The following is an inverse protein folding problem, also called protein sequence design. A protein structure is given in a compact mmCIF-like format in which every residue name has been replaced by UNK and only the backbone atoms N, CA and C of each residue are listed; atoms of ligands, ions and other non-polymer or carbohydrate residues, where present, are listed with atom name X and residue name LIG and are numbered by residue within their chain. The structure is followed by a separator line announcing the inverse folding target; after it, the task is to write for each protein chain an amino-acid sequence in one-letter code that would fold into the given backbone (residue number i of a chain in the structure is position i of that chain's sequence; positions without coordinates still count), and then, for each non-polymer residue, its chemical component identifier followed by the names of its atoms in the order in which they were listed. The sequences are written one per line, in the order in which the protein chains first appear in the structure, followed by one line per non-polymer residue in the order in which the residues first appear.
data_IF_576101835288
#
_entry.id   IF_576101835288
#
_cell.length_a   1.000
_cell.length_b   1.000
_cell.length_c   1.000
_cell.angle_alpha   90.00
_cell.angle_beta   90.00
_cell.angle_gamma   90.00
#
_symmetry.space_group_name_H-M   'P 1'
#
loop_
_entity.id
_entity.type
_entity.pdbx_description
1 polymer ?
#
# COMPACT_ATOMS: atom_id res chain seq x y z
N UNK A 1 15.39 5.17 -6.91
CA UNK A 1 14.02 4.81 -6.29
C UNK A 1 14.47 3.60 -6.80
N UNK A 2 13.55 2.78 -5.52
CA UNK A 2 13.56 1.28 -5.43
C UNK A 2 12.21 0.94 -6.01
N UNK A 3 12.15 -0.24 -7.15
CA UNK A 3 11.10 -0.79 -7.37
C UNK A 3 10.68 -2.17 -6.21
N UNK A 4 8.90 -1.79 -6.07
CA UNK A 4 8.87 -2.75 -4.49
C UNK A 4 7.62 -3.25 -5.25
N UNK A 5 6.82 -4.63 -4.70
CA UNK A 5 5.34 -5.28 -4.69
C UNK A 5 4.92 -4.51 -3.88
N UNK A 6 3.67 -3.89 -4.65
CA UNK A 6 2.51 -3.29 -4.35
C UNK A 6 1.46 -4.08 -3.91
N UNK A 7 1.38 -4.81 -2.85
CA UNK A 7 -0.12 -5.44 -2.48
C UNK A 7 0.91 -7.05 -2.41
N UNK A 8 -0.45 -8.17 -2.53
CA UNK A 8 -0.29 -9.50 -2.54
C UNK A 8 -0.17 -10.15 -4.27
N UNK A 9 0.49 -11.38 -3.86
CA UNK A 9 0.49 -11.81 -5.08
C UNK A 9 -1.15 -11.99 -5.31
N UNK A 10 -1.06 -12.20 -6.65
CA UNK A 10 -2.45 -12.44 -7.27
C UNK A 10 -2.89 -14.04 -8.10
N UNK A 11 -3.69 -14.32 -8.31
CA UNK A 11 -3.88 -15.44 -9.60
C UNK A 11 -3.83 -15.18 -10.40
N UNK A 12 -3.80 -15.77 -11.63
CA UNK A 12 -3.85 -15.50 -13.11
C UNK A 12 -4.64 -15.20 -13.86
N UNK A 13 -5.98 -15.72 -13.12
CA UNK A 13 -7.17 -15.59 -13.38
C UNK A 13 -7.93 -14.11 -13.32
N UNK A 14 -7.10 -13.68 -12.09
CA UNK A 14 -7.53 -12.12 -11.52
C UNK A 14 -6.49 -10.99 -12.70
N UNK A 15 -5.59 -11.44 -13.45
CA UNK A 15 -5.14 -10.09 -14.10
C UNK A 15 -6.21 -9.50 -14.87
N UNK A 16 -6.95 -9.78 -15.32
CA UNK A 16 -8.29 -9.33 -16.05
C UNK A 16 -8.66 -7.78 -15.38
N UNK A 17 -8.38 -8.12 -14.14
CA UNK A 17 -8.01 -6.72 -12.93
C UNK A 17 -7.47 -5.79 -13.22
N UNK A 18 -6.34 -5.86 -13.75
CA UNK A 18 -4.84 -5.64 -13.60
C UNK A 18 -5.02 -4.08 -14.60
N UNK A 19 -4.82 -2.48 -14.31
CA UNK A 19 -4.87 -1.66 -14.85
C UNK A 19 -3.56 -1.85 -16.22
N UNK A 20 -4.27 -1.78 -17.65
CA UNK A 20 -3.05 -1.37 -18.42
C UNK A 20 -2.45 -0.14 -18.42
N UNK A 21 -1.04 -0.42 -18.36
CA UNK A 21 -0.29 0.64 -17.99
C UNK A 21 0.69 0.69 -16.92
N UNK A 22 -0.08 -0.28 -15.78
CA UNK A 22 0.83 -0.51 -14.39
C UNK A 22 1.77 -1.22 -14.80
N UNK A 23 3.00 -1.29 -13.80
CA UNK A 23 4.01 -2.36 -14.13
C UNK A 23 4.21 -3.42 -13.06
N UNK A 24 3.81 -4.44 -13.86
CA UNK A 24 3.62 -5.67 -12.92
C UNK A 24 5.03 -6.60 -12.76
N UNK A 25 5.08 -7.46 -12.21
CA UNK A 25 5.54 -9.23 -12.36
C UNK A 25 5.25 -10.12 -12.92
N UNK A 26 4.99 -10.73 -13.54
CA UNK A 26 4.77 -12.30 -14.22
C UNK A 26 5.55 -13.09 -13.66
N UNK A 27 5.62 -14.00 -12.70
CA UNK A 27 5.61 -15.35 -12.22
C UNK A 27 5.41 -16.62 -13.06
N UNK A 28 5.94 -17.36 -14.18
CA UNK A 28 5.68 -18.47 -14.45
C UNK A 28 5.64 -20.27 -14.13
N UNK A 29 5.06 -20.57 -14.18
CA UNK A 29 5.27 -21.99 -14.06
C UNK A 29 6.77 -22.67 -13.60
N UNK A 30 7.30 -22.67 -14.33
CA UNK A 30 8.71 -22.73 -14.52
C UNK A 30 10.00 -22.18 -13.63
N UNK A 31 9.44 -20.97 -13.15
CA UNK A 31 10.08 -20.26 -12.40
C UNK A 31 10.42 -18.72 -12.82
N UNK A 32 10.07 -18.95 -14.11
CA UNK A 32 10.59 -17.54 -15.41
C UNK A 32 9.83 -16.57 -14.33
N UNK A 33 10.42 -15.32 -14.50
CA UNK A 33 9.93 -13.89 -13.88
C UNK A 33 10.30 -12.79 -15.00
N UNK A 34 8.87 -11.83 -15.21
CA UNK A 34 8.89 -10.88 -16.40
C UNK A 34 8.45 -9.73 -15.92
N UNK A 35 9.40 -8.53 -15.98
CA UNK A 35 9.09 -7.33 -15.25
C UNK A 35 8.95 -6.38 -16.37
N UNK A 36 7.52 -5.91 -16.51
CA UNK A 36 7.23 -4.75 -17.47
C UNK A 36 5.55 -3.96 -17.05
N UNK A 37 5.64 -3.08 -18.16
CA UNK A 37 3.97 -2.50 -17.99
C UNK A 37 3.47 -2.65 -18.77
N UNK A 38 1.83 -3.88 -18.32
CA UNK A 38 1.15 -4.39 -18.70
C UNK A 38 0.26 -3.45 -20.17
N UNK A 39 -0.04 -4.68 -20.98
CA UNK A 39 -0.75 -3.71 -22.30
C UNK A 39 -1.84 -4.34 -22.37
N UNK A 40 -2.58 -5.15 -21.52
CA UNK A 40 -4.15 -6.07 -21.92
C UNK A 40 -3.36 -6.88 -22.09
N UNK A 41 -4.22 -7.91 -23.36
CA UNK A 41 -4.32 -9.07 -24.16
C UNK A 41 -4.41 -8.84 -25.12
N UNK A 42 -3.25 -9.89 -26.21
CA UNK A 42 -4.23 -9.86 -27.33
C UNK A 42 -3.96 -11.53 -27.75
N UNK A 43 -4.88 -12.02 -28.09
CA UNK A 43 -5.59 -13.46 -28.72
C UNK A 43 -4.31 -14.48 -27.80
N UNK A 44 -5.16 -14.64 -26.40
CA UNK A 44 -4.59 -14.89 -25.14
C UNK A 44 -2.99 -15.33 -25.01
N UNK A 45 -2.34 -14.27 -24.77
CA UNK A 45 -1.15 -13.86 -24.77
C UNK A 45 -0.91 -12.13 -23.89
N UNK A 46 -0.53 -12.39 -22.83
CA UNK A 46 0.16 -11.45 -21.39
C UNK A 46 0.60 -10.52 -22.58
N UNK A 47 -0.12 -9.08 -23.16
CA UNK A 47 1.00 -8.49 -23.29
C UNK A 47 1.79 -7.20 -22.31
N UNK A 48 3.46 -7.50 -22.64
CA UNK A 48 4.00 -6.95 -21.64
C UNK A 48 5.47 -5.81 -21.98
N UNK A 49 4.74 -4.73 -22.10
CA UNK A 49 5.91 -3.76 -22.51
C UNK A 49 7.36 -3.69 -21.75
N UNK A 50 8.33 -3.60 -21.84
CA UNK A 50 9.77 -3.29 -21.65
C UNK A 50 9.22 -1.70 -21.23
N UNK A 51 10.50 -1.51 -19.66
CA UNK A 51 10.09 -0.10 -19.20
C UNK A 51 11.32 0.83 -19.96
N UNK A 52 10.84 1.90 -20.18
CA UNK A 52 11.26 3.28 -20.88
C UNK A 52 11.63 2.22 -22.11
N UNK A 53 11.03 1.52 -23.07
CA UNK A 53 11.47 1.22 -24.14
C UNK A 53 9.70 0.71 -24.93
N UNK A 54 9.68 0.76 -26.22
CA UNK A 54 8.55 0.68 -27.10
C UNK A 54 7.93 -0.75 -27.43
N UNK A 55 9.32 -1.58 -27.05
CA UNK A 55 9.38 -2.59 -27.51
C UNK A 55 8.25 -4.00 -26.76
N UNK A 56 7.31 -4.45 -26.78
CA UNK A 56 6.32 -5.02 -26.98
C UNK A 56 7.10 -6.90 -26.72
N UNK A 57 6.47 -7.37 -25.85
CA UNK A 57 6.28 -8.83 -25.65
C UNK A 57 5.11 -9.70 -25.52
N UNK A 58 4.97 -10.96 -26.40
CA UNK A 58 3.34 -11.77 -25.99
C UNK A 58 4.08 -13.22 -25.43
N UNK A 59 3.15 -13.16 -24.25
CA UNK A 59 3.48 -13.85 -23.50
C UNK A 59 2.59 -14.59 -22.59
N UNK A 60 2.35 -16.50 -22.47
CA UNK A 60 1.62 -17.48 -23.12
C UNK A 60 0.53 -17.08 -21.60
N UNK A 61 -0.32 -16.52 -21.22
CA UNK A 61 -1.48 -16.56 -19.97
C UNK A 61 -1.23 -18.28 -19.42
N UNK A 62 -1.53 -19.10 -20.43
CA UNK A 62 -1.46 -20.45 -19.87
C UNK A 62 -0.50 -20.82 -19.10
N UNK A 63 0.29 -20.03 -18.69
CA UNK A 63 1.43 -21.00 -18.12
C UNK A 63 1.62 -20.09 -16.68
N UNK A 64 0.82 -19.11 -16.53
CA UNK A 64 0.87 -17.41 -15.43
C UNK A 64 1.10 -18.38 -14.31
N UNK A 65 1.98 -18.37 -13.59
CA UNK A 65 1.49 -19.21 -12.10
C UNK A 65 1.36 -17.69 -10.90
N UNK A 66 1.64 -16.98 -11.04
CA UNK A 66 1.26 -16.19 -9.83
C UNK A 66 1.77 -13.99 -10.43
N UNK A 67 1.31 -13.07 -10.17
CA UNK A 67 1.84 -11.72 -10.91
C UNK A 67 1.48 -11.22 -9.38
N UNK A 68 2.04 -9.47 -9.45
CA UNK A 68 1.87 -8.76 -8.89
C UNK A 68 2.30 -7.22 -9.73
N UNK A 69 1.49 -6.30 -8.88
CA UNK A 69 2.17 -5.00 -9.32
C UNK A 69 3.03 -4.58 -8.67
N UNK A 70 4.36 -3.70 -9.57
CA UNK A 70 5.21 -3.05 -8.42
C UNK A 70 5.09 -1.48 -9.15
N UNK A 71 5.68 -0.77 -7.71
CA UNK A 71 5.81 0.73 -7.98
C UNK A 71 7.12 1.28 -7.69
N UNK A 72 7.22 2.47 -8.24
CA UNK A 72 8.73 2.72 -7.82
C UNK A 72 8.63 3.34 -5.94
N UNK A 73 9.52 3.00 -4.90
CA UNK A 73 9.24 3.92 -3.99
C UNK A 73 10.35 4.97 -3.60
N UNK A 74 9.63 5.63 -2.64
CA UNK A 74 10.46 6.86 -2.08
C UNK A 74 10.16 6.35 -0.52
N UNK A 75 11.41 7.47 0.35
CA UNK A 75 11.31 7.13 1.62
C UNK A 75 10.55 8.71 1.85
N UNK A 76 9.29 8.36 3.00
CA UNK A 76 9.00 9.24 3.69
C UNK A 76 10.10 10.73 4.48
N UNK A 77 9.94 11.49 4.73
CA UNK A 77 10.85 12.37 5.47
C UNK A 77 10.34 12.39 6.88
N UNK A 78 10.77 11.16 7.26
CA UNK A 78 10.49 10.61 8.75
C UNK A 78 11.24 9.25 9.29
N UNK A 79 11.95 9.12 10.24
CA UNK A 79 12.88 8.34 10.89
C UNK A 79 11.95 8.05 12.44
N UNK A 80 11.72 6.91 13.08
CA UNK A 80 11.42 6.13 14.29
C UNK A 80 12.17 6.49 15.02
N UNK A 81 11.88 7.31 16.42
CA UNK A 81 12.68 7.20 17.05
C UNK A 81 12.87 6.13 18.34
N UNK A 82 14.50 5.74 18.30
CA UNK A 82 15.58 6.18 18.37
C UNK A 82 16.20 5.76 17.31
N UNK A 83 15.71 5.62 16.32
CA UNK A 83 16.63 5.26 15.07
C UNK A 83 16.62 6.24 13.84
N UNK A 84 18.20 6.48 13.19
CA UNK A 84 17.56 7.25 11.75
C UNK A 84 17.49 6.76 10.55
N UNK A 85 17.33 5.45 10.81
CA UNK A 85 17.04 4.51 9.40
C UNK A 85 15.72 5.07 9.11
N UNK A 86 15.50 5.40 7.89
CA UNK A 86 14.48 5.55 6.97
C UNK A 86 13.98 3.82 6.32
N UNK A 87 12.78 3.49 7.68
CA UNK A 87 11.73 2.43 7.39
C UNK A 87 10.45 2.09 6.73
N UNK A 88 10.09 3.73 6.07
CA UNK A 88 8.74 3.51 5.75
C UNK A 88 8.78 4.57 4.25
N UNK A 89 8.54 3.89 3.70
CA UNK A 89 8.73 4.18 1.90
C UNK A 89 7.03 4.03 1.78
N UNK A 90 6.79 5.03 0.83
CA UNK A 90 5.63 5.41 0.02
C UNK A 90 5.90 4.97 -1.71
N UNK A 91 4.87 4.29 -2.00
CA UNK A 91 4.68 4.18 -3.86
C UNK A 91 4.59 5.46 -4.35
N UNK A 92 5.62 5.91 -5.35
CA UNK A 92 5.47 7.48 -5.28
C UNK A 92 4.09 7.15 -6.70
N UNK A 93 3.53 8.98 -6.41
CA UNK A 93 2.32 9.29 -7.80
C UNK A 93 2.71 10.93 -7.78
N UNK A 94 2.38 10.89 -8.91
CA UNK A 94 2.60 12.23 -9.42
C UNK A 94 1.14 13.54 -9.01
N UNK A 95 0.35 12.59 -8.63
CA UNK A 95 -0.87 13.62 -8.43
C UNK A 95 -1.32 13.20 -6.93
N UNK A 96 -1.13 12.92 -5.97
CA UNK A 96 -1.24 12.29 -4.73
C UNK A 96 0.36 12.24 -3.46
N UNK A 97 1.45 12.68 -4.40
CA UNK A 97 2.55 11.92 -3.74
C UNK A 97 2.77 11.08 -3.06
N UNK A 98 2.22 9.71 -3.34
CA UNK A 98 2.44 8.50 -2.52
C UNK A 98 1.49 8.37 -1.38
N UNK A 99 0.15 9.08 -1.18
CA UNK A 99 -0.76 8.99 -0.53
C UNK A 99 -1.70 7.80 -0.02
N UNK A 100 -1.40 6.91 -0.96
CA UNK A 100 -2.09 5.59 -0.61
C UNK A 100 -1.53 4.50 -0.51
N UNK A 101 -0.28 4.22 -0.96
CA UNK A 101 0.18 3.18 -0.07
C UNK A 101 1.58 3.09 0.29
N UNK A 102 1.43 2.58 0.84
CA UNK A 102 3.21 2.74 2.09
C UNK A 102 3.63 1.44 2.38
N UNK A 103 4.96 1.42 1.79
CA UNK A 103 6.02 0.23 2.31
C UNK A 103 6.70 0.01 3.49
N UNK A 104 6.52 -0.68 4.96
CA UNK A 104 7.21 -0.46 5.82
C UNK A 104 7.90 -1.87 6.39
N UNK A 105 9.05 -1.42 6.43
CA UNK A 105 9.81 -2.78 6.71
C UNK A 105 10.17 -2.80 8.21
N UNK A 106 9.86 -4.25 8.66
CA UNK A 106 9.41 -4.88 9.70
C UNK A 106 10.97 -4.87 10.83
N UNK A 107 10.35 -4.66 12.33
CA UNK A 107 11.11 -4.47 13.20
C UNK A 107 11.06 -5.46 14.50
N UNK A 108 12.25 -6.41 14.99
CA UNK A 108 12.14 -7.02 16.03
C UNK A 108 12.55 -6.62 17.19
N UNK A 109 12.00 -4.94 17.40
CA UNK A 109 11.92 -4.38 18.70
C UNK A 109 13.52 -3.59 18.73
N UNK A 110 13.65 -3.10 20.37
CA UNK A 110 14.88 -2.43 20.58
C UNK A 110 15.60 -3.22 21.44
N UNK A 111 16.53 -3.97 20.66
CA UNK A 111 17.37 -4.93 21.40
C UNK A 111 19.31 -4.27 21.93
N UNK A 112 20.18 -4.77 22.51
CA UNK A 112 21.28 -4.20 22.68
C UNK A 112 22.04 -2.30 21.99
N UNK A 113 20.74 -1.99 22.90
CA UNK A 113 20.92 -0.40 22.75
C UNK A 113 20.48 0.18 21.44
N UNK A 114 19.78 -0.63 20.26
CA UNK A 114 19.45 -0.30 18.96
C UNK A 114 18.27 -0.74 18.51
N UNK A 115 17.63 -0.15 17.73
CA UNK A 115 16.65 -0.69 16.77
C UNK A 115 16.81 -1.77 15.94
N UNK A 116 16.49 -3.10 15.73
CA UNK A 116 16.76 -3.79 14.80
C UNK A 116 15.66 -4.09 13.99
N UNK A 117 16.04 -3.83 12.56
CA UNK A 117 15.26 -4.13 11.33
C UNK A 117 15.13 -5.57 10.42
N UNK A 118 14.74 -6.30 9.73
CA UNK A 118 14.64 -6.82 9.08
C UNK A 118 14.23 -6.99 7.72
N UNK A 119 14.80 -7.65 6.67
CA UNK A 119 14.38 -7.75 5.24
C UNK A 119 13.45 -7.66 5.22
N UNK A 120 12.10 -7.66 5.75
CA UNK A 120 10.79 -8.23 5.35
C UNK A 120 9.98 -6.88 5.57
N UNK A 121 8.82 -6.89 4.68
CA UNK A 121 8.27 -6.08 4.28
C UNK A 121 6.22 -5.63 4.68
N UNK A 122 5.79 -4.82 5.34
CA UNK A 122 4.81 -4.89 5.22
C UNK A 122 4.00 -3.80 4.15
N UNK A 123 3.06 -4.56 3.34
CA UNK A 123 2.60 -2.86 2.63
C UNK A 123 1.47 -2.43 3.14
N UNK A 124 0.99 -1.38 3.47
CA UNK A 124 -0.28 -0.77 4.02
C UNK A 124 -0.84 0.17 2.45
N UNK A 125 -1.99 0.12 2.24
CA UNK A 125 -2.80 0.49 0.92
C UNK A 125 -4.17 0.80 1.60
N UNK A 126 -4.20 2.01 1.21
CA UNK A 126 -5.55 3.36 1.73
C UNK A 126 -6.29 2.96 0.25
N UNK A 127 -7.86 2.75 0.07
CA UNK A 127 -8.39 3.13 -0.85
C UNK A 127 -8.27 4.35 -1.45
N UNK A 128 -8.58 4.08 -2.91
CA UNK A 128 -8.47 5.34 -3.56
C UNK A 128 -9.38 5.23 -4.68
N UNK A 129 -10.05 6.57 -4.51
CA UNK A 129 -10.54 7.13 -5.92
C UNK A 129 -10.10 7.46 -7.27
N UNK A 130 -9.99 7.00 -8.59
CA UNK A 130 -9.17 8.01 -9.03
C UNK A 130 -10.48 9.19 -9.99
N UNK A 131 -9.44 9.83 -10.95
CA UNK A 131 -10.30 10.72 -10.73
C UNK A 131 -11.41 10.82 -12.05
N UNK A 132 -11.00 9.44 -13.04
CA UNK A 132 -11.96 8.68 -14.12
C UNK A 132 -13.07 7.98 -13.34
N UNK A 133 -13.38 7.93 -11.76
CA UNK A 133 -14.15 7.30 -10.91
C UNK A 133 -13.87 6.03 -10.16
N UNK A 134 -13.06 5.11 -11.17
CA UNK A 134 -12.49 3.43 -10.71
C UNK A 134 -12.20 3.97 -9.39
N UNK A 135 -12.49 2.81 -8.42
CA UNK A 135 -11.66 2.67 -7.54
C UNK A 135 -10.76 1.74 -6.99
N UNK A 136 -9.96 1.85 -6.25
CA UNK A 136 -8.57 0.75 -5.83
C UNK A 136 -9.11 0.30 -4.93
N UNK A 137 -9.09 -0.55 -4.43
CA UNK A 137 -9.32 -1.47 -3.03
C UNK A 137 -8.37 -1.14 -2.04
N UNK A 138 -8.58 -0.48 -0.59
CA UNK A 138 -7.59 -0.30 0.51
C UNK A 138 -8.11 0.12 1.78
N UNK A 139 -7.55 0.07 2.47
CA UNK A 139 -7.90 0.31 4.11
C UNK A 139 -8.30 1.71 3.85
N UNK A 140 -9.53 2.41 4.79
CA UNK A 140 -9.65 3.47 5.38
C UNK A 140 -9.08 3.54 6.82
N UNK A 141 -8.25 4.92 6.37
CA UNK A 141 -7.53 5.36 7.85
C UNK A 141 -8.01 5.44 9.11
N UNK A 142 -9.73 5.34 9.48
CA UNK A 142 -9.88 4.92 10.30
C UNK A 142 -9.93 3.57 10.67
N UNK A 143 -10.13 2.04 10.06
CA UNK A 143 -9.62 0.95 10.05
C UNK A 143 -8.25 0.70 11.02
N UNK A 144 -7.05 1.67 10.06
CA UNK A 144 -5.77 0.99 10.77
C UNK A 144 -5.71 2.29 11.89
N UNK A 145 -6.43 3.12 12.11
CA UNK A 145 -6.58 3.93 13.53
C UNK A 145 -6.91 2.90 14.69
N UNK A 146 -8.34 2.61 14.19
CA UNK A 146 -8.86 1.90 15.32
C UNK A 146 -8.29 0.15 15.60
N UNK A 147 -7.54 -0.29 14.94
CA UNK A 147 -6.16 -1.20 14.80
C UNK A 147 -5.23 -1.06 16.11
N UNK A 148 -4.56 0.37 15.97
CA UNK A 148 -3.78 0.66 16.67
C UNK A 148 -4.42 1.29 18.60
N UNK A 149 -5.28 1.70 18.11
CA UNK A 149 -6.64 2.21 19.21
C UNK A 149 -6.45 0.51 20.02
N UNK A 150 -7.12 -0.25 19.55
CA UNK A 150 -7.49 -1.69 20.46
C UNK A 150 -6.20 -2.19 20.90
N UNK A 151 -5.01 -2.06 19.76
CA UNK A 151 -3.74 -2.60 20.56
C UNK A 151 -3.09 -2.12 21.62
N UNK A 152 -3.69 -0.55 21.57
CA UNK A 152 -2.90 0.09 22.80
C UNK A 152 -3.90 0.09 23.66
N UNK A 153 -4.75 -0.07 23.69
CA UNK A 153 -5.28 -0.32 24.95
C UNK A 153 -5.33 -1.71 25.73
N UNK A 154 -5.04 -2.77 24.83
CA UNK A 154 -4.90 -4.21 25.58
C UNK A 154 -3.44 -3.67 25.90
N UNK A 155 -2.63 -3.01 25.65
CA UNK A 155 -1.15 -2.80 26.40
C UNK A 155 -1.12 -2.32 27.15
N UNK A 156 -2.08 -1.06 27.49
CA UNK A 156 -2.24 -0.51 28.53
C UNK A 156 -3.12 -1.07 30.14
N UNK A 157 -4.02 -2.14 29.44
CA UNK A 157 -4.63 -2.98 30.43
C UNK A 157 -3.38 -3.94 31.50
N UNK A 158 -2.53 -4.31 30.46
CA UNK A 158 -1.92 -5.49 31.00
C UNK A 158 -0.52 -4.62 31.55
N UNK A 159 0.07 -3.62 31.14
CA UNK A 159 1.02 -2.52 31.27
C UNK A 159 0.87 -1.19 31.28
N UNK A 160 -0.43 -0.16 32.72
CA UNK A 160 -0.61 0.44 32.70
C UNK A 160 0.58 2.04 32.57
N UNK A 161 0.46 2.41 32.06
CA UNK A 161 0.96 4.18 31.75
C UNK A 161 0.59 5.11 31.04
N UNK A 162 0.98 6.35 32.05
CA UNK A 162 0.70 7.61 31.21
C UNK A 162 1.05 8.13 30.34
N UNK A 163 1.83 7.20 29.26
CA UNK A 163 2.74 7.26 27.63
C UNK A 163 1.57 6.75 26.85
N UNK A 164 1.19 5.51 27.18
CA UNK A 164 0.10 5.00 26.56
C UNK A 164 -1.39 5.76 26.64
N UNK A 165 -1.72 6.07 27.73
CA UNK A 165 -2.82 6.66 27.85
C UNK A 165 -3.11 7.77 27.16
N UNK A 166 -1.94 8.75 26.86
CA UNK A 166 -1.70 9.90 26.27
C UNK A 166 -1.76 9.11 24.61
N UNK A 167 -1.37 8.21 24.26
CA UNK A 167 -1.42 7.49 23.16
C UNK A 167 -2.87 7.16 22.74
N UNK A 168 -3.56 6.94 23.34
CA UNK A 168 -5.42 6.36 23.24
C UNK A 168 -5.70 7.32 22.98
N UNK A 169 -5.16 8.72 24.17
CA UNK A 169 -6.36 9.70 23.69
C UNK A 169 -6.23 10.43 22.32
N UNK A 170 -5.11 10.75 22.01
CA UNK A 170 -4.23 10.92 20.51
C UNK A 170 -5.33 10.56 19.30
N UNK A 171 -5.02 8.86 19.61
CA UNK A 171 -5.69 8.06 18.65
C UNK A 171 -7.25 8.26 18.27
N UNK A 172 -8.00 8.61 19.96
CA UNK A 172 -9.75 8.76 19.97
C UNK A 172 -9.34 10.40 19.41
N UNK A 173 -8.62 11.09 19.37
CA UNK A 173 -9.18 12.33 18.63
C UNK A 173 -8.71 11.91 17.39
N UNK A 174 -8.25 11.74 16.57
CA UNK A 174 -8.39 11.18 15.23
C UNK A 174 -9.36 10.77 14.73
N UNK A 175 -9.76 9.81 15.60
CA UNK A 175 -11.41 8.94 15.45
C UNK A 175 -12.82 10.15 15.08
N UNK A 176 -12.79 10.70 16.37
CA UNK A 176 -13.49 11.86 16.17
C UNK A 176 -13.39 13.33 15.42
N UNK A 177 -12.35 13.18 14.76
CA UNK A 177 -12.20 14.28 13.74
C UNK A 177 -12.58 13.57 12.32
N UNK A 178 -12.29 12.23 11.97
CA UNK A 178 -12.51 11.51 11.05
C UNK A 178 -13.98 11.75 10.84
N UNK A 179 -14.87 11.36 11.82
CA UNK A 179 -16.55 11.48 12.36
C UNK A 179 -17.06 12.37 11.73
N UNK A 180 -16.50 13.70 12.45
CA UNK A 180 -17.16 14.95 11.85
C UNK A 180 -16.89 15.07 10.21
N UNK A 181 -15.71 15.25 9.87
CA UNK A 181 -15.47 15.01 8.45
C UNK A 181 -16.79 14.58 7.81
N UNK A 182 -16.60 13.20 7.65
CA UNK A 182 -17.87 12.24 7.25
C UNK A 182 -19.17 12.99 7.40
N UNK A 183 -19.40 13.18 8.93
CA UNK A 183 -20.80 13.43 9.10
C UNK A 183 -21.21 15.07 8.05
N UNK A 184 -19.81 15.87 8.23
CA UNK A 184 -20.15 17.09 7.47
C UNK A 184 -20.27 16.79 6.02
N UNK A 185 -20.11 15.95 4.95
CA UNK A 185 -19.93 15.43 3.77
C UNK A 185 -21.63 14.82 3.48
N UNK A 186 -21.95 13.95 4.43
CA UNK A 186 -23.44 13.54 4.73
C UNK A 186 -24.38 14.47 4.59
N UNK A 187 -24.26 15.52 5.63
CA UNK A 187 -24.66 16.31 5.70
C UNK A 187 -25.67 17.63 4.25
N UNK A 188 -24.41 17.70 3.70
CA UNK A 188 -24.05 18.17 2.59
C UNK A 188 -24.42 17.51 0.95
N UNK A 189 -24.57 16.26 1.27
CA UNK A 189 -25.40 15.54 0.39
C UNK A 189 -23.92 15.14 -0.72
N UNK A 190 -22.67 15.30 -0.61
CA UNK A 190 -21.48 15.06 -1.40
C UNK A 190 -20.35 14.12 -1.25
N UNK A 191 -21.16 12.94 -0.08
CA UNK A 191 -20.54 11.53 0.39
C UNK A 191 -19.76 10.65 -0.77
N UNK A 192 -18.52 10.94 -1.17
CA UNK A 192 -18.40 9.65 -2.45
C UNK A 192 -17.99 11.14 -3.55
N UNK A 193 -18.30 12.10 -3.24
CA UNK A 193 -17.80 12.99 -4.50
C UNK A 193 -16.52 13.63 -4.47
N UNK A 194 -15.50 13.70 -5.30
CA UNK A 194 -14.90 14.37 -5.00
C UNK A 194 -15.16 16.28 -5.69
N UNK A 195 -16.03 16.44 -4.50
CA UNK A 195 -16.37 18.15 -4.48
C UNK A 195 -15.69 18.36 -2.73
N UNK A 196 -15.33 19.62 -2.85
CA UNK A 196 -14.98 20.35 -2.02
C UNK A 196 -16.24 20.63 -0.94
#
# INVERSE_FOLDING_TARGET
MEKKQVGAWRLPAELTECRQGAEIVLVFDNRDEYQGIFRGFDNEEIVLQACGSQSKIGLPLGRLYTWCVVGEVKPIDAVIYPSDEPTISVVDDAIYGGAHCYVIRECLGFNDGKTQYVETEQVVRFVQKNDDGTMIPGLQSEQLVLALLDRHEKLNTRFPSEQNAKMIAGLRMFLEACEERVKNRMERGVMGELKK
#
